data_IF_754552457400
#
_entry.id   IF_754552457400
#
_cell.length_a   1.000
_cell.length_b   1.000
_cell.length_c   1.000
_cell.angle_alpha   90.00
_cell.angle_beta   90.00
_cell.angle_gamma   90.00
#
_symmetry.space_group_name_H-M   'P 1'
#
loop_
_entity.id
_entity.type
_entity.pdbx_description
1 polymer ?
#
# COMPACT_ATOMS: atom_id res chain seq x y z
N UNK A 1 -8.13 -22.62 -8.61
CA UNK A 1 -6.90 -21.98 -9.64
C UNK A 1 -7.51 -22.51 -11.17
N UNK A 2 -7.04 -21.71 -12.17
CA UNK A 2 -6.56 -22.03 -13.23
C UNK A 2 -5.49 -23.03 -13.85
N UNK A 3 -5.28 -24.04 -14.30
CA UNK A 3 -4.24 -24.76 -14.87
C UNK A 3 -3.36 -23.92 -15.88
N UNK A 4 -2.10 -24.42 -16.30
CA UNK A 4 -1.53 -22.87 -17.25
C UNK A 4 -1.93 -23.60 -18.68
N UNK A 5 -2.33 -24.72 -18.73
CA UNK A 5 -3.22 -25.04 -20.12
C UNK A 5 -4.41 -24.37 -20.23
N UNK A 6 -5.60 -24.02 -19.06
CA UNK A 6 -6.81 -23.36 -18.96
C UNK A 6 -6.56 -22.05 -19.55
N UNK A 7 -4.99 -21.33 -19.32
CA UNK A 7 -4.79 -19.73 -19.61
C UNK A 7 -4.16 -19.77 -20.62
N UNK A 8 -3.23 -21.00 -21.44
CA UNK A 8 -3.04 -21.01 -22.70
C UNK A 8 -4.26 -20.83 -23.58
N UNK A 9 -5.54 -21.54 -23.44
CA UNK A 9 -6.94 -21.60 -23.88
C UNK A 9 -7.63 -20.61 -23.72
N UNK A 10 -6.64 -20.06 -22.47
CA UNK A 10 -8.13 -18.06 -22.22
C UNK A 10 -7.50 -16.97 -23.76
N UNK A 11 -7.88 -16.07 -23.62
CA UNK A 11 -8.04 -14.57 -24.16
C UNK A 11 -6.98 -13.92 -23.31
N UNK A 12 -5.76 -13.39 -23.48
CA UNK A 12 -5.11 -12.27 -22.90
C UNK A 12 -6.09 -10.94 -23.48
N UNK A 13 -5.96 -10.64 -22.13
CA UNK A 13 -6.94 -9.05 -21.68
C UNK A 13 -5.71 -7.39 -22.31
N UNK A 14 -6.35 -6.62 -21.24
CA UNK A 14 -4.96 -5.39 -21.45
C UNK A 14 -3.69 -5.59 -21.47
N UNK A 15 -3.21 -6.49 -20.45
CA UNK A 15 -2.06 -7.00 -20.06
C UNK A 15 -1.78 -8.68 -20.46
N UNK A 16 -0.74 -9.12 -20.96
CA UNK A 16 -0.58 -10.91 -21.09
C UNK A 16 -0.46 -11.40 -19.90
N UNK A 17 -0.23 -10.70 -18.32
CA UNK A 17 -0.80 -11.50 -17.29
C UNK A 17 -2.06 -11.58 -16.74
N UNK A 18 -3.19 -10.87 -17.73
CA UNK A 18 -4.43 -11.03 -17.09
C UNK A 18 -4.78 -11.92 -18.33
N UNK A 19 -6.13 -13.23 -17.91
CA UNK A 19 -6.15 -13.92 -18.78
C UNK A 19 -7.91 -14.44 -18.41
N UNK A 20 -8.64 -14.40 -19.30
CA UNK A 20 -10.05 -14.37 -19.10
C UNK A 20 -10.20 -15.90 -19.70
N UNK A 21 -10.46 -16.93 -19.06
CA UNK A 21 -10.95 -17.79 -18.93
C UNK A 21 -12.14 -18.35 -19.65
N UNK A 22 -12.14 -18.84 -21.11
CA UNK A 22 -12.98 -18.89 -22.21
C UNK A 22 -13.40 -20.55 -22.29
N UNK A 23 -12.43 -21.32 -22.02
CA UNK A 23 -12.45 -22.89 -22.20
C UNK A 23 -11.89 -23.66 -21.06
N UNK A 24 -12.09 -23.59 -20.16
CA UNK A 24 -11.21 -23.96 -18.75
C UNK A 24 -11.31 -25.59 -19.03
N UNK A 25 -10.97 -26.32 -18.43
CA UNK A 25 -10.86 -27.97 -17.71
C UNK A 25 -11.96 -27.58 -16.86
N UNK A 26 -12.23 -26.92 -15.77
CA UNK A 26 -13.44 -26.56 -14.81
C UNK A 26 -13.84 -25.64 -15.26
N UNK A 27 -15.05 -26.28 -15.59
CA UNK A 27 -16.05 -25.25 -16.17
C UNK A 27 -16.86 -24.51 -15.42
N UNK A 28 -16.51 -24.41 -13.74
CA UNK A 28 -16.60 -23.48 -12.99
C UNK A 28 -15.81 -22.21 -12.72
N UNK A 29 -14.30 -22.14 -13.80
CA UNK A 29 -14.04 -21.16 -13.65
C UNK A 29 -13.91 -20.25 -15.31
N UNK A 30 -15.38 -20.84 -15.53
CA UNK A 30 -15.51 -20.45 -17.16
C UNK A 30 -16.02 -19.07 -16.76
N UNK A 31 -15.94 -17.98 -17.93
CA UNK A 31 -15.89 -16.72 -17.80
C UNK A 31 -15.27 -15.32 -17.05
N UNK A 32 -14.72 -15.82 -15.75
CA UNK A 32 -13.36 -15.92 -14.87
C UNK A 32 -12.02 -15.10 -15.48
N UNK A 33 -11.51 -13.90 -14.82
CA UNK A 33 -10.25 -13.56 -15.10
C UNK A 33 -9.20 -13.79 -14.43
N UNK A 34 -7.93 -15.06 -14.48
CA UNK A 34 -6.98 -15.00 -13.97
C UNK A 34 -6.04 -14.05 -13.99
N UNK A 35 -5.23 -13.51 -12.80
CA UNK A 35 -4.39 -12.48 -12.94
C UNK A 35 -3.10 -13.05 -12.03
N UNK A 36 -1.56 -13.19 -12.02
CA UNK A 36 -0.84 -13.11 -11.10
C UNK A 36 -1.07 -12.34 -9.75
N UNK A 37 -1.02 -11.37 -10.09
CA UNK A 37 -1.00 -10.12 -9.41
C UNK A 37 -2.63 -10.16 -8.12
N UNK A 38 -3.42 -11.26 -8.08
CA UNK A 38 -4.63 -11.21 -7.44
C UNK A 38 -3.65 -12.02 -6.32
N UNK A 39 -2.86 -12.75 -6.64
CA UNK A 39 -2.42 -13.22 -5.41
C UNK A 39 -1.40 -12.89 -4.97
N UNK A 40 -0.82 -11.38 -4.49
CA UNK A 40 -0.21 -10.56 -4.14
C UNK A 40 -0.33 -10.54 -2.53
N UNK A 41 0.53 -10.06 -1.82
CA UNK A 41 0.04 -9.56 -0.54
C UNK A 41 1.60 -8.84 0.17
N UNK A 42 0.82 -8.09 1.11
CA UNK A 42 1.81 -7.05 1.82
C UNK A 42 3.16 -8.48 2.30
N UNK A 43 3.98 -7.59 2.67
CA UNK A 43 5.39 -8.24 3.48
C UNK A 43 5.41 -8.81 4.10
N UNK A 44 4.77 -7.95 5.83
CA UNK A 44 4.35 -8.38 6.91
C UNK A 44 3.69 -9.36 7.23
N UNK A 45 2.20 -9.66 5.95
CA UNK A 45 1.77 -10.81 6.51
C UNK A 45 1.71 -12.39 5.02
N UNK A 46 2.76 -12.28 4.45
CA UNK A 46 3.31 -13.30 3.56
C UNK A 46 4.40 -14.12 4.19
N UNK A 47 4.01 -14.48 5.11
CA UNK A 47 4.65 -15.35 6.11
C UNK A 47 4.73 -17.25 5.71
N UNK A 48 3.30 -17.25 5.35
CA UNK A 48 3.44 -18.79 4.45
C UNK A 48 2.41 -18.83 3.41
N UNK A 49 2.28 -19.43 2.56
CA UNK A 49 1.70 -19.82 1.35
C UNK A 49 2.52 -20.63 0.05
N UNK A 50 1.63 -21.34 -0.85
CA UNK A 50 1.36 -22.91 -1.11
C UNK A 50 0.73 -23.43 -2.00
N UNK A 51 0.75 -24.65 -2.09
CA UNK A 51 -0.45 -25.17 -2.66
C UNK A 51 -0.75 -26.65 -2.19
N UNK A 52 -2.00 -27.02 -2.60
CA UNK A 52 -2.47 -28.56 -2.16
C UNK A 52 -2.76 -29.43 -3.62
N UNK A 53 -2.13 -30.55 -3.17
CA UNK A 53 -1.91 -31.60 -4.72
C UNK A 53 -3.35 -32.91 -4.05
N UNK A 54 -4.74 -32.38 -4.57
CA UNK A 54 -5.48 -33.73 -4.34
C UNK A 54 -4.99 -35.01 -4.44
N UNK A 55 -3.66 -35.19 -5.15
CA UNK A 55 -3.14 -36.41 -5.91
C UNK A 55 -2.14 -36.51 -6.16
N UNK A 56 -0.87 -36.65 -5.54
CA UNK A 56 -0.47 -36.91 -4.13
C UNK A 56 -1.31 -36.10 -2.79
N UNK A 57 -1.92 -36.74 -1.73
CA UNK A 57 -2.36 -35.52 -1.38
C UNK A 57 -1.56 -35.10 -0.43
N UNK A 58 -0.76 -34.19 -0.73
CA UNK A 58 -0.24 -33.38 -0.48
C UNK A 58 -0.28 -31.79 -0.31
N UNK A 59 0.47 -31.34 0.50
CA UNK A 59 1.02 -29.87 0.48
C UNK A 59 2.51 -29.24 -0.09
N UNK A 60 2.62 -28.27 -0.04
CA UNK A 60 3.65 -27.73 -0.74
C UNK A 60 3.58 -26.30 -0.13
N UNK A 61 4.59 -25.62 0.44
CA UNK A 61 4.29 -24.44 0.96
C UNK A 61 5.74 -23.83 1.25
N UNK A 62 6.12 -22.39 0.87
CA UNK A 62 7.18 -21.38 1.42
C UNK A 62 6.95 -20.84 2.58
N UNK A 63 7.81 -21.10 3.41
CA UNK A 63 7.73 -20.42 4.70
C UNK A 63 8.80 -19.22 4.50
N UNK A 64 8.67 -18.56 5.05
CA UNK A 64 9.50 -17.22 5.30
C UNK A 64 9.18 -16.68 7.01
N UNK A 65 10.02 -16.70 7.58
CA UNK A 65 10.18 -16.38 9.07
C UNK A 65 10.53 -14.78 9.31
N UNK A 66 11.12 -13.92 8.57
CA UNK A 66 11.70 -13.20 8.79
C UNK A 66 11.69 -12.16 7.63
N UNK A 67 11.73 -11.12 7.34
CA UNK A 67 11.00 -10.12 6.37
C UNK A 67 12.56 -9.14 6.39
N UNK A 68 13.04 -9.41 7.16
CA UNK A 68 14.84 -8.63 7.20
C UNK A 68 15.35 -7.94 5.99
N UNK A 69 15.36 -9.15 4.97
CA UNK A 69 16.31 -8.67 3.50
C UNK A 69 15.29 -8.17 2.94
N UNK A 70 13.96 -8.11 2.99
CA UNK A 70 12.92 -7.67 2.17
C UNK A 70 12.92 -6.28 1.91
N UNK A 71 12.34 -5.70 1.04
CA UNK A 71 12.40 -4.26 0.18
C UNK A 71 11.17 -3.88 1.13
N UNK A 72 11.37 -1.42 0.89
CA UNK A 72 10.51 -1.26 1.13
C UNK A 72 9.33 -1.67 2.11
N UNK A 73 10.19 -2.21 2.95
CA UNK A 73 9.24 -1.35 4.61
C UNK A 73 8.17 -2.69 4.46
N UNK A 74 6.95 -2.87 5.78
CA UNK A 74 6.06 -3.61 6.09
C UNK A 74 5.13 -4.08 5.28
N UNK A 75 4.92 -2.91 4.80
CA UNK A 75 3.33 -2.59 3.25
C UNK A 75 3.91 -2.81 2.12
N UNK A 76 4.97 -2.73 1.30
CA UNK A 76 5.43 -3.70 0.55
C UNK A 76 4.69 -4.78 0.07
N UNK A 77 4.20 -4.98 -0.95
CA UNK A 77 3.60 -5.65 -1.56
C UNK A 77 4.23 -6.79 -2.44
N UNK A 78 4.12 -8.28 -2.44
CA UNK A 78 4.81 -9.10 -3.63
C UNK A 78 3.76 -10.28 -4.04
N UNK A 79 4.70 -10.78 -5.16
CA UNK A 79 3.75 -12.39 -5.28
C UNK A 79 3.79 -13.33 -4.73
N UNK A 80 3.22 -14.08 -4.26
CA UNK A 80 3.48 -15.55 -3.62
C UNK A 80 2.99 -16.64 -4.67
N UNK A 81 2.12 -17.43 -4.49
CA UNK A 81 1.73 -18.42 -5.45
C UNK A 81 0.72 -17.84 -6.54
N UNK A 82 1.36 -18.41 -7.75
CA UNK A 82 0.26 -18.14 -8.77
C UNK A 82 -0.04 -19.20 -10.46
N UNK A 83 -0.83 -19.92 -11.10
CA UNK A 83 -1.26 -20.21 -11.78
C UNK A 83 -0.64 -21.17 -12.56
N UNK A 84 -0.10 -22.74 -12.45
CA UNK A 84 0.63 -23.70 -12.87
C UNK A 84 1.39 -24.31 -11.76
N UNK A 85 0.83 -24.72 -10.95
CA UNK A 85 1.36 -24.70 -9.17
C UNK A 85 2.82 -24.23 -8.89
N UNK A 86 2.68 -22.36 -8.89
CA UNK A 86 3.87 -22.28 -9.00
C UNK A 86 4.10 -21.50 -7.22
N UNK A 87 5.15 -21.70 -6.85
CA UNK A 87 5.12 -20.98 -5.62
C UNK A 87 6.60 -19.66 -5.52
N UNK A 88 6.21 -18.39 -5.64
CA UNK A 88 7.54 -17.55 -5.43
C UNK A 88 7.88 -17.13 -4.03
N UNK A 89 9.18 -17.17 -4.05
CA UNK A 89 10.39 -16.35 -2.95
C UNK A 89 10.83 -15.66 -3.33
N UNK A 90 10.20 -14.47 -3.18
CA UNK A 90 10.29 -12.74 -3.84
C UNK A 90 11.28 -11.95 -2.70
N UNK A 91 12.62 -11.89 -3.16
CA UNK A 91 13.77 -10.96 -2.63
C UNK A 91 13.71 -9.94 -2.85
N UNK A 92 13.14 -9.54 -4.18
CA UNK A 92 13.44 -8.24 -4.22
C UNK A 92 12.56 -7.92 -5.81
N UNK A 93 11.84 -7.01 -5.78
CA UNK A 93 11.12 -6.32 -7.13
C UNK A 93 10.39 -5.33 -7.00
N UNK A 94 10.35 -4.55 -8.50
CA UNK A 94 9.48 -3.43 -8.62
C UNK A 94 7.74 -3.32 -7.95
N UNK A 95 7.50 -4.65 -7.78
CA UNK A 95 5.96 -4.48 -7.49
C UNK A 95 5.52 -3.77 -6.52
N UNK A 96 4.73 -2.65 -6.61
CA UNK A 96 3.29 -1.96 -6.35
C UNK A 96 4.64 -0.63 -5.42
N UNK A 97 5.54 -0.62 -6.20
CA UNK A 97 6.81 0.39 -6.25
C UNK A 97 8.04 1.00 -7.36
N UNK A 98 7.61 0.02 -8.32
CA UNK A 98 8.46 0.85 -9.59
C UNK A 98 9.71 0.41 -9.22
N UNK A 99 10.33 1.88 -10.76
CA UNK A 99 11.52 1.32 -10.84
C UNK A 99 12.86 2.02 -9.75
N UNK A 100 11.96 3.06 -8.44
CA UNK A 100 12.80 3.92 -7.56
C UNK A 100 12.91 2.20 -6.68
N UNK A 101 12.39 1.19 -6.79
CA UNK A 101 13.19 -0.23 -5.71
C UNK A 101 13.73 -1.33 -6.37
N UNK A 102 14.12 -0.36 -7.93
CA UNK A 102 15.04 -1.34 -8.71
C UNK A 102 16.66 -1.25 -7.73
N UNK A 103 17.29 -2.07 -7.86
CA UNK A 103 18.55 -2.53 -7.23
C UNK A 103 19.79 -1.66 -8.01
N UNK A 104 20.45 -0.39 -7.60
CA UNK A 104 21.38 -0.30 -8.61
C UNK A 104 22.83 0.41 -8.06
N UNK A 105 23.88 -0.23 -8.55
CA UNK A 105 24.86 0.02 -8.27
C UNK A 105 25.96 0.73 -9.24
N UNK A 106 26.53 1.40 -8.81
CA UNK A 106 27.51 2.46 -9.49
C UNK A 106 28.80 2.67 -9.17
N UNK A 107 29.91 2.93 -9.86
CA UNK A 107 31.26 2.72 -9.67
C UNK A 107 32.10 1.70 -8.98
N UNK A 108 31.15 0.01 -9.35
CA UNK A 108 31.88 -0.89 -8.60
C UNK A 108 31.56 -0.90 -6.88
N UNK A 109 30.63 -0.59 -6.87
CA UNK A 109 29.74 -0.63 -5.26
C UNK A 109 29.87 -1.58 -4.74
N UNK A 110 30.81 -2.54 -3.82
CA UNK A 110 30.56 -3.71 -3.54
C UNK A 110 29.24 -3.84 -2.74
N UNK A 111 28.78 -4.82 -2.52
CA UNK A 111 27.46 -4.99 -1.99
C UNK A 111 27.18 -6.39 -1.55
N UNK A 112 26.79 -6.91 -0.80
CA UNK A 112 26.73 -8.04 0.29
C UNK A 112 25.50 -8.12 1.26
N UNK A 113 24.39 -8.98 0.26
CA UNK A 113 23.55 -9.19 1.57
C UNK A 113 22.95 -10.66 1.36
N UNK A 114 22.76 -11.44 2.70
CA UNK A 114 22.11 -12.38 2.82
C UNK A 114 20.34 -12.49 2.61
N UNK A 115 20.12 -13.65 1.43
CA UNK A 115 18.62 -13.40 1.55
C UNK A 115 18.10 -14.63 2.28
N UNK A 116 17.20 -14.92 3.03
CA UNK A 116 16.28 -16.07 3.94
C UNK A 116 17.50 -16.37 5.13
N UNK A 117 17.69 -17.58 5.73
CA UNK A 117 16.60 -18.57 4.43
C UNK A 117 15.22 -18.64 4.77
N UNK A 118 14.88 -19.28 3.67
CA UNK A 118 13.20 -19.14 3.48
C UNK A 118 13.15 -20.95 3.91
N UNK A 119 11.97 -21.61 4.05
CA UNK A 119 12.06 -22.93 4.27
C UNK A 119 10.67 -23.25 3.19
N UNK A 120 10.67 -24.41 2.46
CA UNK A 120 10.05 -25.47 1.61
C UNK A 120 9.69 -26.88 2.36
N UNK A 121 8.39 -26.05 3.06
CA UNK A 121 7.96 -27.14 4.02
C UNK A 121 6.98 -28.22 2.79
N UNK A 122 6.82 -29.32 3.01
CA UNK A 122 5.93 -30.73 2.68
C UNK A 122 5.87 -31.49 3.49
N UNK A 123 4.39 -31.36 3.40
CA UNK A 123 3.43 -32.22 4.52
C UNK A 123 2.66 -33.16 3.69
N UNK A 124 1.70 -34.15 4.08
CA UNK A 124 0.99 -35.24 3.66
C UNK A 124 0.17 -35.51 4.86
N UNK A 125 -1.38 -36.36 4.17
CA UNK A 125 -2.35 -37.10 4.94
C UNK A 125 -2.42 -38.24 4.14
N UNK A 126 -2.25 -38.93 5.04
CA UNK A 126 -2.24 -40.78 4.48
C UNK A 126 -3.67 -41.76 4.49
N UNK A 127 -4.49 -40.51 5.12
CA UNK A 127 -5.93 -41.25 4.75
C UNK A 127 -7.17 -40.64 4.07
N UNK A 128 -7.48 -41.53 3.55
CA UNK A 128 -8.76 -40.55 2.35
C UNK A 128 -9.71 -39.97 3.16
N UNK A 129 -10.51 -40.33 4.36
CA UNK A 129 -11.12 -39.67 5.42
C UNK A 129 -10.55 -38.36 6.09
N UNK A 130 -9.24 -37.93 6.30
CA UNK A 130 -8.26 -37.18 6.85
C UNK A 130 -9.07 -35.70 5.60
N UNK A 131 -9.34 -34.47 6.47
CA UNK A 131 -10.11 -33.71 5.61
C UNK A 131 -8.31 -32.95 4.37
N UNK A 132 -8.75 -32.71 3.24
CA UNK A 132 -6.79 -32.53 2.63
C UNK A 132 -6.45 -30.98 3.39
N UNK A 133 -7.36 -29.89 3.36
CA UNK A 133 -7.17 -28.43 3.90
C UNK A 133 -7.15 -28.70 5.28
N UNK A 134 -6.60 -29.82 6.13
CA UNK A 134 -5.77 -29.94 7.26
C UNK A 134 -4.58 -29.32 7.33
N UNK A 135 -3.87 -29.78 5.91
CA UNK A 135 -2.48 -29.54 5.27
C UNK A 135 -2.03 -27.99 5.10
N UNK A 136 -3.57 -27.09 4.87
CA UNK A 136 -2.99 -25.80 5.54
C UNK A 136 -3.02 -25.24 7.02
N UNK A 137 -3.43 -26.13 7.84
CA UNK A 137 -3.49 -25.70 8.86
C UNK A 137 -1.93 -26.12 9.71
N UNK A 138 -1.61 -27.09 9.41
CA UNK A 138 0.13 -27.71 9.80
C UNK A 138 0.85 -26.93 9.47
N UNK A 139 1.16 -26.34 7.82
CA UNK A 139 1.65 -25.59 7.21
C UNK A 139 2.05 -24.04 7.84
N UNK A 140 0.42 -23.12 8.53
CA UNK A 140 0.48 -22.36 9.70
C UNK A 140 0.85 -22.65 10.83
N UNK A 141 0.69 -23.72 11.79
CA UNK A 141 1.81 -23.80 12.77
C UNK A 141 3.11 -24.57 12.65
N UNK A 142 3.42 -24.93 11.92
CA UNK A 142 5.32 -24.97 10.94
C UNK A 142 5.66 -23.40 10.87
N UNK A 143 4.52 -22.33 10.12
CA UNK A 143 5.46 -21.09 10.10
C UNK A 143 5.28 -20.72 11.60
N UNK A 144 4.49 -21.12 12.70
CA UNK A 144 4.73 -20.51 13.99
C UNK A 144 6.02 -20.43 14.40
N UNK A 145 6.31 -22.03 14.66
CA UNK A 145 7.65 -22.34 15.06
C UNK A 145 8.40 -22.43 14.15
N UNK A 146 8.39 -21.63 12.71
CA UNK A 146 10.12 -21.44 12.70
C UNK A 146 10.02 -19.62 12.39
N UNK A 147 9.08 -19.27 12.99
CA UNK A 147 8.80 -17.41 13.28
C UNK A 147 9.66 -17.33 14.78
N UNK A 148 9.09 -18.53 15.42
CA UNK A 148 9.79 -18.08 16.65
C UNK A 148 11.34 -18.52 16.73
N UNK A 149 11.67 -19.75 15.76
CA UNK A 149 13.06 -20.09 15.89
C UNK A 149 13.75 -19.01 15.10
N UNK A 150 13.66 -18.67 14.65
CA UNK A 150 14.48 -17.30 13.79
C UNK A 150 15.09 -16.31 14.78
N UNK A 151 16.16 -15.89 14.67
CA UNK A 151 16.92 -15.96 13.48
C UNK A 151 17.68 -17.54 14.22
N UNK A 152 17.81 -18.55 12.77
CA UNK A 152 18.38 -20.11 12.85
C UNK A 152 19.95 -20.03 13.37
N UNK A 153 20.31 -21.16 13.99
CA UNK A 153 21.88 -21.49 14.50
C UNK A 153 22.57 -22.36 13.44
N UNK A 154 21.81 -22.68 13.08
CA UNK A 154 22.14 -23.81 11.96
C UNK A 154 23.37 -23.51 10.63
N UNK A 155 22.86 -21.76 9.98
CA UNK A 155 23.37 -21.22 8.95
C UNK A 155 25.24 -21.12 9.29
N UNK A 156 26.30 -21.63 8.41
CA UNK A 156 27.60 -21.83 9.11
C UNK A 156 28.07 -20.57 8.07
N UNK A 157 27.30 -19.73 7.23
CA UNK A 157 27.86 -18.45 6.22
C UNK A 157 28.36 -17.86 7.65
N UNK A 158 29.63 -17.22 7.16
CA UNK A 158 30.40 -16.05 8.39
C UNK A 158 29.37 -14.80 7.47
N UNK A 159 28.45 -14.83 6.70
CA UNK A 159 27.93 -13.66 6.26
C UNK A 159 26.63 -13.52 6.89
N UNK A 160 26.14 -14.38 7.53
CA UNK A 160 24.86 -14.77 8.17
C UNK A 160 24.97 -14.47 9.98
N UNK A 161 24.63 -13.56 10.33
CA UNK A 161 24.87 -13.08 11.58
C UNK A 161 23.94 -14.09 12.68
N UNK A 162 24.51 -14.36 13.60
CA UNK A 162 23.95 -15.38 14.26
C UNK A 162 22.69 -14.57 15.42
N UNK A 163 21.89 -15.37 16.36
CA UNK A 163 21.24 -14.68 17.14
C UNK A 163 22.26 -14.39 18.70
N UNK A 164 22.89 -14.78 18.62
CA UNK A 164 23.58 -13.61 20.10
C UNK A 164 24.72 -12.47 19.43
N UNK A 165 24.86 -12.73 18.24
CA UNK A 165 25.26 -11.23 17.64
C UNK A 165 24.37 -10.48 17.21
N UNK A 166 22.78 -10.25 17.24
CA UNK A 166 21.83 -9.40 17.22
C UNK A 166 21.40 -8.38 17.71
N UNK A 167 21.38 -7.04 17.81
CA UNK A 167 20.39 -6.44 19.00
C UNK A 167 19.47 -6.71 19.18
N UNK A 168 18.78 -5.62 20.30
CA UNK A 168 17.12 -5.39 20.39
C UNK A 168 16.71 -3.95 20.80
N UNK A 169 15.97 -3.38 20.24
CA UNK A 169 15.79 -1.71 20.32
C UNK A 169 14.50 -2.16 21.11
N UNK A 170 14.13 -1.28 21.82
CA UNK A 170 12.61 -1.24 22.94
C UNK A 170 12.52 0.48 23.46
N UNK A 171 11.16 0.94 23.14
CA UNK A 171 11.01 2.20 23.58
C UNK A 171 9.37 1.95 23.73
N UNK A 172 8.71 3.49 23.93
CA UNK A 172 7.92 3.35 23.55
C UNK A 172 7.38 5.15 22.80
N UNK A 173 6.43 4.98 21.72
CA UNK A 173 5.91 5.88 20.87
C UNK A 173 4.28 6.38 21.33
N UNK A 174 4.70 7.60 21.44
CA UNK A 174 3.28 8.42 21.70
C UNK A 174 2.98 9.43 20.56
N UNK A 175 1.98 10.04 19.91
CA UNK A 175 1.27 10.93 19.17
C UNK A 175 0.66 12.25 20.41
N UNK A 176 1.53 13.58 19.63
CA UNK A 176 1.01 14.46 20.13
C UNK A 176 0.16 15.27 19.16
N UNK A 177 -1.15 15.44 19.19
CA UNK A 177 -1.12 16.42 18.05
C UNK A 177 -2.68 17.40 19.02
N UNK A 178 -2.13 18.63 19.41
CA UNK A 178 -3.15 19.17 19.73
C UNK A 178 -4.60 19.94 19.62
N UNK A 179 -4.55 19.46 18.58
CA UNK A 179 -6.06 19.65 17.79
C UNK A 179 -7.13 18.32 18.00
N UNK A 180 -6.61 17.36 18.09
CA UNK A 180 -7.10 16.21 18.53
C UNK A 180 -7.64 16.05 19.55
N UNK A 181 -6.39 16.17 20.70
CA UNK A 181 -6.45 16.07 22.28
C UNK A 181 -5.32 16.69 22.96
N UNK A 182 -5.82 17.59 23.82
CA UNK A 182 -4.80 18.31 24.65
C UNK A 182 -3.44 17.01 25.54
N UNK A 183 -4.09 15.74 25.96
CA UNK A 183 -3.21 14.63 26.29
C UNK A 183 -2.77 13.81 24.91
N UNK A 184 -1.53 13.49 25.78
CA UNK A 184 -0.66 12.69 24.39
C UNK A 184 -1.72 11.32 24.21
N UNK A 185 -1.22 11.32 22.66
CA UNK A 185 -2.56 9.59 22.33
C UNK A 185 -1.66 8.13 22.27
N UNK A 186 -1.66 7.14 23.31
CA UNK A 186 -1.14 6.07 22.80
C UNK A 186 -1.26 5.84 21.00
N UNK A 187 0.20 5.51 21.03
CA UNK A 187 0.56 5.21 19.31
C UNK A 187 -0.15 3.54 19.40
N UNK A 188 -1.23 3.43 19.11
CA UNK A 188 -1.71 1.86 19.24
C UNK A 188 -1.53 1.41 17.66
N UNK A 189 -1.31 0.08 17.45
CA UNK A 189 -0.34 -0.78 15.52
C UNK A 189 0.23 0.08 15.68
N UNK A 190 1.08 0.92 15.68
CA UNK A 190 2.21 2.02 14.80
C UNK A 190 3.03 1.13 14.56
N UNK A 191 3.22 1.17 13.08
CA UNK A 191 4.09 0.20 12.47
C UNK A 191 5.65 1.14 12.72
N UNK A 192 7.09 0.57 14.01
CA UNK A 192 7.69 1.09 14.35
C UNK A 192 9.03 0.54 13.53
N UNK A 193 10.39 1.30 13.31
CA UNK A 193 11.40 -0.01 12.63
C UNK A 193 12.33 0.88 12.45
N UNK A 194 13.18 0.25 12.05
CA UNK A 194 15.08 0.26 11.78
C UNK A 194 15.21 -0.12 10.37
N UNK A 195 16.17 1.56 9.24
CA UNK A 195 15.92 1.26 7.98
C UNK A 195 17.33 1.78 7.99
N UNK A 196 17.90 1.53 6.65
CA UNK A 196 19.12 2.92 6.54
C UNK A 196 18.81 4.23 6.56
N UNK A 197 19.85 4.76 7.26
CA UNK A 197 19.92 6.49 7.34
C UNK A 197 19.80 6.99 6.09
N UNK A 198 18.56 8.13 6.49
CA UNK A 198 17.65 8.76 5.05
C UNK A 198 16.71 9.27 5.77
N UNK A 199 16.12 10.22 4.59
CA UNK A 199 15.00 11.50 5.34
C UNK A 199 13.95 10.59 5.65
N UNK A 200 12.82 11.26 6.17
CA UNK A 200 11.44 11.02 6.61
C UNK A 200 11.00 10.15 5.44
N UNK A 201 10.41 9.16 5.60
CA UNK A 201 9.53 8.20 4.94
C UNK A 201 10.51 7.44 3.95
N UNK A 202 11.75 7.67 4.15
CA UNK A 202 12.69 7.10 3.46
C UNK A 202 13.11 5.39 3.59
N UNK A 203 12.34 5.05 4.00
CA UNK A 203 12.22 3.23 4.77
C UNK A 203 11.19 2.97 3.43
N UNK A 204 10.22 3.46 2.93
CA UNK A 204 9.69 2.52 1.89
C UNK A 204 10.25 2.66 0.59
N UNK A 205 11.18 3.19 0.58
CA UNK A 205 11.88 3.10 -1.21
C UNK A 205 13.74 2.34 -0.57
N UNK A 206 13.62 2.01 0.21
CA UNK A 206 15.00 1.67 0.71
C UNK A 206 15.18 -0.01 0.35
N UNK A 207 16.28 -0.24 -0.13
CA UNK A 207 15.83 -1.37 -1.53
C UNK A 207 17.64 -2.29 -1.64
N UNK A 208 18.61 -2.15 -0.70
CA UNK A 208 20.03 -2.29 -0.60
C UNK A 208 19.91 -3.20 0.78
N UNK A 209 19.73 -2.04 1.77
CA UNK A 209 19.42 -2.90 3.27
C UNK A 209 18.95 -3.71 3.85
N UNK A 210 19.07 -3.91 4.97
CA UNK A 210 18.08 -4.57 5.88
C UNK A 210 17.14 -3.75 6.46
N UNK A 211 16.04 -4.63 7.01
CA UNK A 211 14.51 -3.59 7.49
C UNK A 211 14.11 -4.13 8.65
N UNK A 212 14.12 -3.35 9.64
CA UNK A 212 13.70 -4.79 11.08
C UNK A 212 11.86 -3.78 11.68
N UNK A 213 10.93 -4.19 11.58
CA UNK A 213 9.96 -3.53 11.76
C UNK A 213 9.21 -4.68 12.69
N UNK A 214 8.24 -4.02 13.55
CA UNK A 214 7.53 -4.43 14.77
C UNK A 214 6.10 -3.24 14.99
N UNK A 215 5.69 -4.02 15.54
CA UNK A 215 3.99 -3.40 15.79
C UNK A 215 3.88 -2.73 16.80
N UNK A 216 3.99 -1.58 17.75
CA UNK A 216 3.65 -1.01 18.97
C UNK A 216 2.28 -1.61 19.95
N UNK A 217 2.26 -2.04 21.45
CA UNK A 217 1.12 -2.60 21.42
C UNK A 217 -0.05 -1.51 22.06
N UNK A 218 -0.78 -1.57 22.52
CA UNK A 218 -2.14 -0.67 22.74
C UNK A 218 -1.73 0.46 23.82
N UNK A 219 -0.46 0.09 24.61
CA UNK A 219 0.40 1.29 25.18
C UNK A 219 1.53 2.05 24.68
N UNK A 220 1.77 1.41 23.44
CA UNK A 220 2.60 2.39 22.43
C UNK A 220 3.84 2.13 22.54
N UNK A 221 4.12 0.63 23.59
CA UNK A 221 5.04 0.15 23.66
C UNK A 221 5.79 -0.82 22.17
N UNK A 222 7.10 -0.70 22.25
CA UNK A 222 7.64 -1.69 21.49
C UNK A 222 8.82 -2.41 21.10
N UNK A 223 9.44 -3.56 20.86
CA UNK A 223 10.32 -4.17 21.03
C UNK A 223 10.74 -5.17 19.70
N UNK A 224 11.77 -4.21 19.06
CA UNK A 224 12.39 -4.88 17.72
C UNK A 224 13.58 -5.59 17.90
N UNK A 225 13.37 -7.12 17.74
CA UNK A 225 14.48 -8.26 18.19
C UNK A 225 15.33 -8.12 16.97
N UNK A 226 16.25 -9.30 17.06
CA UNK A 226 17.22 -10.03 15.87
C UNK A 226 17.46 -8.99 14.82
N UNK A 227 18.03 -7.79 15.49
CA UNK A 227 19.13 -6.54 14.79
C UNK A 227 20.13 -7.07 14.18
N UNK A 228 20.47 -6.67 13.53
CA UNK A 228 21.57 -6.71 12.64
C UNK A 228 22.67 -5.91 13.20
N UNK A 229 23.78 -6.22 13.40
CA UNK A 229 24.70 -4.76 13.55
C UNK A 229 24.99 -3.76 12.68
N UNK A 230 24.55 -2.78 12.95
CA UNK A 230 25.05 -1.82 11.99
C UNK A 230 24.63 -0.33 12.30
N UNK A 231 24.72 0.86 12.11
CA UNK A 231 23.92 1.97 11.93
C UNK A 231 22.44 2.22 11.02
N UNK A 232 21.48 2.75 12.08
CA UNK A 232 20.51 2.72 11.55
C UNK A 232 19.66 3.95 12.14
N UNK A 233 18.58 4.57 10.73
CA UNK A 233 17.10 5.52 11.41
C UNK A 233 16.50 4.89 12.39
N UNK A 234 15.48 5.09 12.99
CA UNK A 234 14.44 4.62 13.42
C UNK A 234 13.19 5.57 12.91
N UNK A 235 12.40 4.88 11.83
CA UNK A 235 11.06 5.52 11.56
C UNK A 235 9.80 4.62 12.15
N UNK A 236 8.54 5.39 12.18
CA UNK A 236 7.78 5.11 12.45
C UNK A 236 5.78 5.79 11.58
N UNK A 237 5.14 5.13 11.46
CA UNK A 237 4.12 5.49 11.14
C UNK A 237 2.88 5.07 11.70
N UNK A 238 1.77 6.05 12.09
CA UNK A 238 0.75 5.39 13.07
C UNK A 238 -0.14 5.43 12.42
N UNK A 239 -1.49 4.76 12.12
CA UNK A 239 -2.71 4.75 11.53
C UNK A 239 -3.56 5.36 12.42
N UNK A 240 -4.46 6.51 11.64
CA UNK A 240 -5.57 7.44 12.34
C UNK A 240 -4.52 8.60 11.86
N UNK A 241 -3.20 8.50 11.92
CA UNK A 241 -2.13 10.06 11.71
C UNK A 241 -1.50 9.74 10.46
N UNK A 242 -1.38 10.96 9.36
CA UNK A 242 -0.89 11.39 8.44
C UNK A 242 0.87 11.65 8.77
N UNK A 243 1.43 11.32 7.83
CA UNK A 243 2.75 11.54 7.98
C UNK A 243 3.99 10.33 8.17
N UNK A 244 4.77 10.37 8.77
CA UNK A 244 6.26 9.82 8.81
C UNK A 244 7.34 10.33 10.28
N UNK A 245 7.01 9.30 11.37
CA UNK A 245 7.45 9.80 12.46
C UNK A 245 9.20 9.55 11.92
N UNK A 246 10.50 10.04 12.19
CA UNK A 246 12.23 9.62 12.12
C UNK A 246 12.35 10.09 13.45
N UNK A 247 12.97 9.30 14.26
CA UNK A 247 13.75 9.35 15.78
C UNK A 247 15.07 10.36 14.78
N UNK A 248 15.31 11.42 15.82
CA UNK A 248 16.82 12.40 15.73
C UNK A 248 18.06 12.02 15.43
N UNK A 249 18.36 11.18 16.41
CA UNK A 249 19.46 10.12 16.14
C UNK A 249 19.60 8.96 15.57
N UNK A 250 20.97 8.46 15.46
CA UNK A 250 21.07 7.18 14.67
C UNK A 250 21.02 6.49 15.87
N UNK A 251 20.38 4.91 15.88
CA UNK A 251 20.90 3.88 16.47
C UNK A 251 21.70 3.16 15.66
N UNK A 252 23.19 2.75 16.80
CA UNK A 252 24.19 2.17 16.61
C UNK A 252 23.66 0.75 17.15
N UNK A 253 23.67 -0.35 16.17
CA UNK A 253 23.61 -1.54 16.84
C UNK A 253 24.98 -2.57 16.94
N UNK A 254 25.26 -2.42 17.70
CA UNK A 254 26.25 -4.19 18.23
C UNK A 254 26.35 -4.92 18.31
N UNK A 255 27.26 -6.15 18.41
CA UNK A 255 26.50 -7.63 18.83
C UNK A 255 26.14 -7.76 20.31
N UNK A 256 25.27 -8.22 20.38
CA UNK A 256 24.08 -8.38 21.36
C UNK A 256 23.48 -7.39 22.35
N UNK A 257 24.08 -6.21 21.91
CA UNK A 257 23.20 -4.76 22.28
C UNK A 257 22.00 -4.40 22.79
N UNK A 258 21.63 -4.17 23.37
CA UNK A 258 20.01 -3.91 24.26
C UNK A 258 20.07 -2.63 24.22
N UNK A 259 19.74 -1.89 23.56
CA UNK A 259 19.39 -0.01 23.39
C UNK A 259 18.24 -0.11 23.95
N UNK A 260 17.90 0.85 25.02
CA UNK A 260 15.68 1.02 25.60
C UNK A 260 16.16 2.36 25.42
N UNK A 261 15.34 2.85 24.05
CA UNK A 261 14.78 4.15 24.06
C UNK A 261 13.66 4.86 24.97
N UNK A 262 13.63 5.93 25.36
CA UNK A 262 12.15 6.40 26.43
C UNK A 262 11.36 6.50 25.99
N UNK A 263 10.25 7.17 25.89
CA UNK A 263 9.22 7.61 25.35
C UNK A 263 9.83 8.72 24.19
N UNK A 264 9.57 8.59 23.40
CA UNK A 264 9.29 9.22 21.80
C UNK A 264 8.34 9.80 21.43
N UNK A 265 8.13 10.96 20.82
CA UNK A 265 6.96 11.63 20.47
C UNK A 265 6.67 11.93 19.00
N UNK A 266 5.76 11.62 18.30
CA UNK A 266 5.13 11.94 17.28
C UNK A 266 4.28 13.23 17.13
N UNK A 267 4.60 14.23 16.66
CA UNK A 267 3.73 15.44 15.95
C UNK A 267 3.74 15.20 14.90
N UNK A 268 2.09 14.69 14.49
CA UNK A 268 1.86 14.78 13.00
C UNK A 268 1.65 16.10 12.52
N UNK A 269 2.24 16.13 11.17
CA UNK A 269 1.72 17.35 10.18
C UNK A 269 0.09 17.35 10.51
N UNK A 270 0.76 19.13 10.90
CA UNK A 270 -0.62 19.97 11.83
C UNK A 270 -0.58 21.68 11.71
N UNK A 271 -1.28 22.49 10.50
CA UNK A 271 -0.99 23.82 10.74
C UNK A 271 -2.17 24.60 11.83
N UNK A 272 -3.04 23.69 11.37
CA UNK A 272 -4.49 24.72 12.14
C UNK A 272 -5.77 23.61 12.53
N UNK A 273 -6.95 23.85 12.86
CA UNK A 273 -7.70 22.96 12.99
C UNK A 273 -8.62 22.73 12.01
N UNK A 274 -9.18 20.98 11.98
CA UNK A 274 -9.88 20.74 10.54
C UNK A 274 -11.01 21.64 10.79
N UNK A 275 -11.20 21.67 9.56
CA UNK A 275 -12.57 22.03 8.57
C UNK A 275 -13.28 20.94 8.05
N UNK A 276 -12.69 20.18 7.49
CA UNK A 276 -13.20 19.20 7.01
C UNK A 276 -12.04 17.71 6.42
N UNK A 277 -12.14 16.40 6.71
CA UNK A 277 -11.39 15.53 6.41
C UNK A 277 -12.27 14.63 5.56
N UNK A 278 -11.70 13.62 4.56
CA UNK A 278 -11.95 12.82 3.70
C UNK A 278 -11.17 11.54 4.27
N UNK A 279 -11.67 10.10 4.44
CA UNK A 279 -11.13 8.73 4.25
C UNK A 279 -10.16 8.97 5.67
N UNK A 280 -9.58 7.77 5.63
CA UNK A 280 -8.90 7.41 7.11
C UNK A 280 -7.61 7.31 6.56
N UNK A 281 -6.39 7.90 7.35
CA UNK A 281 -4.92 7.57 7.21
C UNK A 281 -4.41 6.59 7.35
N UNK A 282 -4.15 5.63 6.79
CA UNK A 282 -3.46 4.02 7.13
C UNK A 282 -3.41 4.07 5.82
N UNK A 283 -2.86 4.88 4.99
CA UNK A 283 -1.62 4.10 3.48
C UNK A 283 -2.35 3.78 2.61
N UNK A 284 -3.88 3.62 3.11
CA UNK A 284 -4.73 2.62 1.94
C UNK A 284 -6.38 3.34 1.15
N UNK A 285 -6.48 2.77 0.60
CA UNK A 285 -7.96 3.47 -0.47
C UNK A 285 -8.91 2.27 -0.08
N UNK A 286 -8.88 1.61 0.85
CA UNK A 286 -9.68 0.61 1.61
C UNK A 286 -11.27 0.51 1.67
N UNK A 287 -11.38 1.69 2.62
CA UNK A 287 -12.55 2.04 2.79
C UNK A 287 -13.39 3.16 1.89
N UNK A 288 -12.89 3.27 0.78
CA UNK A 288 -13.67 3.94 -0.61
C UNK A 288 -14.31 3.37 -0.68
N UNK A 289 -15.02 3.77 -1.94
CA UNK A 289 -16.30 3.22 -3.32
C UNK A 289 -15.24 2.12 -3.95
N UNK A 290 -15.69 0.69 -3.87
CA UNK A 290 -15.12 -0.24 -4.81
C UNK A 290 -16.33 -0.77 -5.64
N UNK A 291 -16.19 -0.64 -6.93
CA UNK A 291 -17.49 -0.73 -7.54
C UNK A 291 -17.55 -2.51 -7.69
N UNK A 292 -18.62 -2.92 -8.12
CA UNK A 292 -19.04 -4.46 -8.69
C UNK A 292 -18.44 -4.76 -9.81
N UNK A 293 -17.01 -5.11 -10.23
CA UNK A 293 -16.60 -5.43 -11.59
C UNK A 293 -18.18 -5.69 -12.89
N UNK A 294 -17.54 -5.74 -14.01
CA UNK A 294 -18.47 -6.17 -14.96
C UNK A 294 -18.67 -7.95 -14.98
N UNK A 295 -19.97 -8.05 -15.12
CA UNK A 295 -20.77 -9.30 -14.83
C UNK A 295 -19.47 -10.77 -15.28
N UNK A 296 -19.50 -10.47 -16.77
CA UNK A 296 -18.56 -10.97 -18.15
C UNK A 296 -16.61 -11.45 -17.41
N UNK A 297 -16.15 -10.07 -16.17
CA UNK A 297 -15.01 -10.27 -16.14
C UNK A 297 -14.62 -10.53 -14.62
N UNK A 298 -16.06 -10.98 -13.92
CA UNK A 298 -15.90 -11.49 -12.46
C UNK A 298 -15.36 -12.64 -12.19
N UNK A 299 -14.31 -12.75 -11.01
CA UNK A 299 -13.62 -13.68 -10.34
C UNK A 299 -14.11 -13.89 -9.55
N UNK A 300 -15.30 -15.16 -9.12
CA UNK A 300 -16.14 -15.64 -8.22
C UNK A 300 -15.64 -15.59 -6.82
N UNK A 301 -13.91 -15.51 -6.22
CA UNK A 301 -13.46 -16.23 -5.64
C UNK A 301 -13.14 -14.64 -4.92
N UNK A 302 -12.86 -13.31 -4.99
CA UNK A 302 -13.39 -11.80 -4.88
C UNK A 302 -14.81 -11.25 -4.78
N UNK A 303 -16.19 -12.03 -4.76
CA UNK A 303 -17.88 -11.65 -4.82
C UNK A 303 -17.83 -12.33 -3.33
N UNK A 304 -17.57 -13.43 -2.95
CA UNK A 304 -17.42 -14.34 -1.57
C UNK A 304 -16.50 -13.71 -0.42
N UNK A 305 -15.02 -13.17 -0.85
CA UNK A 305 -14.47 -12.34 -0.49
C UNK A 305 -14.44 -11.15 -0.41
N UNK A 306 -15.83 -10.13 0.29
CA UNK A 306 -15.98 -8.70 -0.31
C UNK A 306 -15.48 -7.22 0.16
N UNK A 307 -14.37 -8.19 0.99
CA UNK A 307 -13.05 -6.97 1.77
C UNK A 307 -11.69 -6.92 0.85
N UNK A 308 -11.85 -7.71 -0.20
CA UNK A 308 -11.12 -8.19 -1.64
C UNK A 308 -11.55 -7.71 -2.94
N UNK A 309 -12.63 -7.14 -2.59
CA UNK A 309 -13.10 -7.03 -3.96
C UNK A 309 -13.01 -6.26 -5.13
N UNK A 310 -11.93 -5.42 -4.60
CA UNK A 310 -10.43 -4.63 -5.26
C UNK A 310 -9.60 -5.37 -6.36
N UNK A 311 -9.59 -6.64 -6.54
CA UNK A 311 -9.26 -7.47 -6.97
C UNK A 311 -9.59 -7.82 -8.06
N UNK A 312 -10.30 -7.47 -8.40
CA UNK A 312 -11.72 -8.00 -9.63
C UNK A 312 -10.68 -7.24 -10.75
N UNK A 313 -10.71 -8.14 -11.91
CA UNK A 313 -9.98 -7.19 -12.96
C UNK A 313 -10.85 -6.10 -13.84
N UNK A 314 -10.36 -4.85 -14.14
CA UNK A 314 -11.12 -4.25 -15.39
C UNK A 314 -12.06 -2.84 -14.31
N UNK A 315 -11.70 -3.06 -12.91
CA UNK A 315 -12.86 -1.80 -11.78
C UNK A 315 -12.37 -0.59 -12.21
N UNK A 316 -11.07 0.12 -13.06
CA UNK A 316 -10.62 1.30 -13.57
C UNK A 316 -11.72 1.73 -14.64
N UNK A 317 -12.71 0.78 -15.25
CA UNK A 317 -13.29 1.12 -16.13
C UNK A 317 -14.40 1.34 -15.96
N UNK A 318 -14.98 1.12 -14.67
CA UNK A 318 -16.36 1.08 -13.81
C UNK A 318 -16.41 2.43 -13.44
N UNK A 319 -15.50 3.24 -13.59
CA UNK A 319 -15.28 4.59 -13.59
C UNK A 319 -16.26 5.39 -14.18
N UNK A 320 -16.02 5.18 -15.75
CA UNK A 320 -16.60 5.73 -16.76
C UNK A 320 -18.12 4.82 -17.12
N UNK A 321 -18.45 4.03 -16.26
CA UNK A 321 -19.99 3.85 -16.69
C UNK A 321 -20.54 4.34 -15.46
N UNK A 322 -20.10 4.19 -14.34
CA UNK A 322 -20.87 5.20 -13.31
C UNK A 322 -20.89 7.05 -13.53
N UNK A 323 -20.35 7.29 -14.53
CA UNK A 323 -19.50 8.59 -14.68
C UNK A 323 -19.61 9.26 -16.14
N UNK A 324 -20.62 8.73 -16.61
CA UNK A 324 -20.43 8.90 -18.45
C UNK A 324 -20.02 10.11 -19.11
N UNK A 325 -20.82 10.97 -18.43
CA UNK A 325 -20.56 12.52 -18.80
C UNK A 325 -19.84 13.37 -17.93
N UNK A 326 -20.34 13.40 -16.06
CA UNK A 326 -19.64 14.23 -15.97
C UNK A 326 -18.97 12.83 -14.64
N UNK A 327 -18.02 14.16 -13.51
CA UNK A 327 -16.81 13.51 -12.96
C UNK A 327 -17.55 13.52 -11.29
N UNK A 328 -17.14 12.88 -10.52
CA UNK A 328 -17.37 12.50 -9.33
C UNK A 328 -17.47 13.87 -8.74
N UNK A 329 -18.42 14.30 -8.02
CA UNK A 329 -18.46 15.62 -6.95
C UNK A 329 -19.17 15.40 -5.23
N UNK A 330 -17.81 15.06 -4.93
CA UNK A 330 -18.20 14.78 -3.06
C UNK A 330 -18.66 16.19 -2.24
N UNK A 331 -19.69 16.04 -2.01
CA UNK A 331 -20.00 17.12 -0.83
C UNK A 331 -19.96 17.03 0.62
N UNK A 332 -18.90 17.74 1.16
CA UNK A 332 -18.77 17.85 2.35
C UNK A 332 -20.02 17.95 3.60
N UNK A 333 -19.95 17.07 4.33
CA UNK A 333 -21.32 17.21 5.22
C UNK A 333 -22.73 16.08 4.61
N UNK A 334 -22.79 15.62 3.37
CA UNK A 334 -23.63 15.11 2.79
C UNK A 334 -23.52 13.96 2.25
N UNK A 335 -22.14 13.39 1.51
CA UNK A 335 -21.46 12.73 0.50
C UNK A 335 -21.24 11.84 1.58
N UNK A 336 -20.82 10.19 1.23
CA UNK A 336 -20.33 9.50 1.99
C UNK A 336 -19.34 9.10 1.20
N UNK A 337 -17.71 8.86 2.12
CA UNK A 337 -16.71 8.48 1.08
C UNK A 337 -16.63 7.17 1.26
N UNK A 338 -17.21 6.00 2.03
CA UNK A 338 -17.44 4.64 1.56
C UNK A 338 -18.85 4.72 0.26
N UNK A 339 -19.28 5.62 -0.26
CA UNK A 339 -19.96 5.11 -1.39
C UNK A 339 -20.31 6.25 -2.92
N UNK A 340 -19.66 7.19 -2.06
CA UNK A 340 -19.50 8.01 -2.99
C UNK A 340 -18.37 8.70 -3.32
N UNK A 341 -17.02 8.24 -2.96
CA UNK A 341 -15.96 8.25 -3.56
C UNK A 341 -15.23 7.34 -4.36
N UNK A 342 -15.01 7.43 -4.62
CA UNK A 342 -14.55 6.30 -5.61
C UNK A 342 -13.00 5.94 -5.23
N UNK A 343 -12.68 4.48 -5.27
CA UNK A 343 -11.21 3.93 -4.57
C UNK A 343 -9.91 4.55 -5.30
N UNK A 344 -9.98 4.91 -6.69
CA UNK A 344 -8.97 5.19 -7.71
C UNK A 344 -9.38 6.47 -8.54
N UNK A 345 -8.61 7.49 -8.67
CA UNK A 345 -9.08 8.58 -9.36
C UNK A 345 -8.64 8.19 -10.44
N UNK A 346 -8.99 8.03 -11.56
CA UNK A 346 -8.27 7.41 -12.76
C UNK A 346 -8.85 7.94 -14.22
N UNK A 347 -8.40 8.15 -15.52
CA UNK A 347 -8.94 8.26 -16.41
C UNK A 347 -10.50 7.71 -16.93
N UNK A 348 -11.22 8.44 -17.91
CA UNK A 348 -12.83 8.00 -18.33
C UNK A 348 -12.14 7.49 -19.98
N UNK A 349 -12.41 6.49 -20.18
CA UNK A 349 -12.51 5.66 -21.47
C UNK A 349 -13.30 6.32 -22.38
N UNK A 350 -13.22 6.62 -23.70
CA UNK A 350 -13.95 7.08 -24.68
C UNK A 350 -13.40 6.65 -25.84
N UNK A 351 -14.59 6.26 -27.24
CA UNK A 351 -13.82 5.85 -28.36
C UNK A 351 -13.58 6.57 -29.38
N UNK A 352 -12.53 6.49 -30.15
CA UNK A 352 -12.05 7.51 -31.19
C UNK A 352 -12.79 6.74 -32.51
N UNK A 353 -12.73 7.71 -33.63
CA UNK A 353 -13.25 7.59 -34.66
C UNK A 353 -12.94 6.20 -35.54
N UNK A 354 -12.05 5.39 -34.69
CA UNK A 354 -11.68 4.14 -35.42
C UNK A 354 -12.40 2.85 -34.54
N UNK A 355 -13.23 3.19 -33.45
CA UNK A 355 -13.74 2.54 -32.55
C UNK A 355 -12.95 1.96 -31.79
N UNK A 356 -11.42 1.96 -31.60
CA UNK A 356 -10.45 2.18 -30.31
C UNK A 356 -10.91 2.69 -29.50
N UNK A 357 -10.29 2.17 -28.03
CA UNK A 357 -10.73 2.71 -26.23
C UNK A 357 -9.57 3.18 -26.36
N UNK A 358 -9.79 4.48 -25.89
CA UNK A 358 -8.87 5.85 -25.43
C UNK A 358 -8.90 6.59 -24.29
N UNK A 359 -8.49 7.36 -22.92
CA UNK A 359 -8.66 7.71 -22.27
C UNK A 359 -8.55 9.19 -21.96
N UNK A 360 -9.31 9.64 -21.16
CA UNK A 360 -9.13 10.99 -21.08
C UNK A 360 -9.00 11.57 -19.75
N UNK A 361 -8.27 12.69 -18.91
CA UNK A 361 -8.38 12.92 -18.09
C UNK A 361 -9.42 13.35 -17.13
N UNK A 362 -9.45 13.23 -16.04
CA UNK A 362 -10.57 13.95 -14.80
C UNK A 362 -10.60 14.38 -14.20
N UNK A 363 -11.71 15.21 -13.47
CA UNK A 363 -12.13 16.66 -12.50
C UNK A 363 -12.79 16.53 -11.54
N UNK A 364 -12.26 15.46 -10.36
CA UNK A 364 -12.82 15.52 -9.54
C UNK A 364 -13.58 17.09 -8.88
N UNK A 365 -14.88 16.87 -7.68
CA UNK A 365 -15.22 18.17 -7.06
C UNK A 365 -15.40 17.73 -5.98
N UNK A 366 -14.32 18.31 -4.85
CA UNK A 366 -15.02 18.53 -3.81
C UNK A 366 -15.93 20.08 -2.97
N UNK A 367 -17.09 20.06 -2.61
CA UNK A 367 -17.36 20.89 -2.50
C UNK A 367 -17.87 20.94 -0.87
N UNK A 368 -17.79 22.49 -0.36
CA UNK A 368 -17.79 22.42 1.43
C UNK A 368 -18.26 24.24 0.97
N UNK A 369 -18.75 24.27 2.23
CA UNK A 369 -19.51 25.58 3.23
C UNK A 369 -18.62 26.36 3.57
N UNK A 370 -17.93 27.62 3.56
CA UNK A 370 -17.08 28.20 4.53
C UNK A 370 -17.47 29.37 5.38
N UNK A 371 -18.12 29.04 7.15
CA UNK A 371 -18.69 30.43 7.29
C UNK A 371 -18.24 31.57 7.13
N UNK A 372 -17.09 31.61 7.31
CA UNK A 372 -15.66 32.77 7.41
C UNK A 372 -15.06 32.25 6.77
N UNK A 373 -14.20 33.02 6.24
CA UNK A 373 -12.93 33.38 5.44
C UNK A 373 -11.79 34.33 6.08
N UNK A 374 -10.86 34.14 6.33
CA UNK A 374 -9.59 34.88 6.72
C UNK A 374 -8.59 35.08 5.55
N UNK A 375 -9.10 36.35 4.66
CA UNK A 375 -8.28 36.15 2.86
C UNK A 375 -6.80 36.50 3.63
N UNK A 376 -6.47 37.52 4.82
CA UNK A 376 -4.98 37.38 4.79
C UNK A 376 -3.95 36.20 5.08
N UNK A 377 -4.86 35.11 5.26
CA UNK A 377 -4.05 34.13 6.34
C UNK A 377 -3.92 32.63 5.24
N UNK A 378 -3.18 31.93 5.53
CA UNK A 378 -3.12 30.46 4.33
C UNK A 378 -3.61 29.62 5.55
N UNK A 379 -4.60 28.77 5.22
CA UNK A 379 -5.19 27.61 4.98
C UNK A 379 -4.04 26.67 4.20
N UNK A 380 -4.44 25.15 5.06
CA UNK A 380 -3.30 24.07 4.74
C UNK A 380 -4.40 22.67 4.54
N UNK A 381 -4.24 22.19 3.29
CA UNK A 381 -4.64 21.02 2.44
C UNK A 381 -4.08 19.59 2.54
N UNK A 382 -3.84 18.91 3.39
CA UNK A 382 -3.07 17.89 3.60
C UNK A 382 -3.75 16.89 2.36
N UNK A 383 -3.04 16.06 2.08
CA UNK A 383 -3.20 15.77 0.91
C UNK A 383 -2.35 14.12 0.99
N UNK A 384 -2.85 12.88 1.47
CA UNK A 384 -2.14 11.71 1.68
C UNK A 384 -2.70 10.79 0.04
N UNK A 385 -1.79 10.59 -0.10
CA UNK A 385 -2.03 9.16 -1.69
C UNK A 385 -1.39 7.76 -1.19
N UNK A 386 -2.36 7.11 -1.07
CA UNK A 386 -2.13 5.46 -1.37
C UNK A 386 -1.44 5.03 -2.11
N UNK A 387 -1.40 5.19 -3.24
CA UNK A 387 -1.00 4.86 -4.81
C UNK A 387 -0.76 6.11 -5.93
N UNK A 388 0.47 5.77 -6.32
CA UNK A 388 -0.19 6.82 -7.82
C UNK A 388 0.63 6.03 -9.06
N UNK A 389 0.52 6.04 -10.29
CA UNK A 389 0.92 5.55 -11.37
C UNK A 389 1.04 6.61 -12.64
N UNK A 390 1.94 6.96 -12.95
CA UNK A 390 2.40 7.94 -14.20
C UNK A 390 0.97 8.94 -14.37
N UNK A 391 0.61 9.71 -12.86
CA UNK A 391 -0.62 10.72 -12.89
C UNK A 391 0.73 11.81 -12.51
N UNK A 392 -0.60 13.02 -12.64
CA UNK A 392 -0.26 13.97 -11.83
C UNK A 392 -1.40 14.96 -11.68
N UNK A 393 -1.66 15.13 -10.15
CA UNK A 393 -2.59 15.63 -9.87
C UNK A 393 -2.01 17.02 -9.63
N UNK A 394 -3.50 18.30 -10.42
CA UNK A 394 -3.60 19.16 -10.19
C UNK A 394 -4.73 20.20 -9.37
N UNK A 395 -4.78 21.09 -8.31
CA UNK A 395 -5.59 21.09 -7.44
C UNK A 395 -5.78 22.41 -7.97
N UNK A 396 -7.17 23.09 -7.58
CA UNK A 396 -7.52 24.35 -8.05
C UNK A 396 -8.71 24.27 -6.96
N UNK A 397 -8.58 25.58 -6.79
CA UNK A 397 -9.93 26.66 -5.91
C UNK A 397 -10.79 27.55 -6.20
N UNK A 398 -12.24 27.24 -6.41
CA UNK A 398 -12.81 28.13 -7.10
C UNK A 398 -12.39 28.71 -8.49
N UNK A 399 -11.55 28.06 -9.01
CA UNK A 399 -11.24 28.54 -10.65
C UNK A 399 -11.45 27.22 -11.36
N UNK A 400 -11.66 27.22 -12.36
CA UNK A 400 -11.95 25.69 -13.44
C UNK A 400 -11.03 25.78 -14.31
N UNK A 401 -10.91 27.51 -15.02
CA UNK A 401 -9.99 27.76 -15.90
C UNK A 401 -8.59 27.12 -15.79
N UNK A 402 -8.69 26.15 -17.14
CA UNK A 402 -7.44 25.66 -17.71
C UNK A 402 -6.19 26.08 -18.17
N UNK A 403 -6.69 27.46 -18.24
CA UNK A 403 -5.73 28.51 -18.63
C UNK A 403 -4.53 29.16 -17.74
N UNK A 404 -5.35 29.18 -16.21
CA UNK A 404 -4.54 29.78 -15.34
C UNK A 404 -3.73 28.37 -14.81
N UNK A 405 -2.93 29.09 -14.03
CA UNK A 405 -2.13 28.24 -13.04
C UNK A 405 -2.69 27.65 -11.70
N UNK A 406 -2.24 26.61 -11.87
CA UNK A 406 -3.37 25.74 -10.66
C UNK A 406 -2.64 26.28 -9.24
N UNK A 407 -3.38 26.23 -8.10
CA UNK A 407 -3.08 26.32 -7.01
C UNK A 407 -1.58 25.30 -6.66
N UNK A 408 -1.58 24.36 -6.85
CA UNK A 408 -0.71 23.17 -7.17
C UNK A 408 -0.64 22.20 -8.14
N UNK A 409 0.45 21.83 -8.30
CA UNK A 409 0.59 20.64 -8.84
C UNK A 409 1.77 19.77 -8.82
N UNK A 410 2.03 18.35 -8.20
CA UNK A 410 2.53 17.35 -8.02
C UNK A 410 3.54 17.36 -8.93
N UNK A 411 3.23 17.44 -10.73
CA UNK A 411 4.01 16.80 -11.59
C UNK A 411 3.79 15.69 -11.75
N UNK A 412 4.69 14.90 -12.33
CA UNK A 412 4.32 13.56 -12.80
C UNK A 412 4.90 12.40 -11.47
N UNK A 413 4.33 11.84 -11.47
CA UNK A 413 4.63 10.83 -9.64
C UNK A 413 4.12 9.46 -10.28
N UNK A 414 4.74 8.45 -9.34
CA UNK A 414 4.27 6.89 -9.40
C UNK A 414 4.92 6.47 -10.32
N UNK A 415 4.80 5.47 -10.52
CA UNK A 415 4.67 3.87 -11.45
C UNK A 415 4.13 2.41 -10.76
N UNK A 416 4.39 2.95 -9.50
CA UNK A 416 3.76 1.59 -8.63
C UNK A 416 3.13 0.65 -9.64
N UNK A 417 2.29 1.12 -10.23
CA UNK A 417 0.85 0.29 -10.98
C UNK A 417 0.30 -0.99 -10.05
N UNK A 418 -0.14 0.09 -9.04
CA UNK A 418 -1.45 -1.00 -7.98
C UNK A 418 -2.84 -1.03 -9.01
N UNK A 419 -3.05 -0.08 -9.65
CA UNK A 419 -4.29 0.13 -10.50
C UNK A 419 -4.38 -1.24 -11.33
N UNK A 420 -3.22 -1.34 -12.14
CA UNK A 420 -3.26 -2.24 -13.19
C UNK A 420 -3.39 -4.06 -12.45
N UNK A 421 -2.31 -3.83 -11.29
CA UNK A 421 -2.41 -5.03 -10.22
C UNK A 421 -2.89 -5.36 -9.28
N UNK A 422 -4.32 -5.21 -9.08
CA UNK A 422 -5.53 -5.17 -8.24
C UNK A 422 -5.21 -4.93 -6.76
N UNK A 423 -4.29 -3.80 -6.82
CA UNK A 423 -4.60 -3.10 -5.47
C UNK A 423 -4.97 -1.71 -5.38
N UNK A 424 -4.79 -1.42 -3.74
CA UNK A 424 -5.53 -0.31 -3.11
C UNK A 424 -4.93 0.61 -2.41
N UNK A 425 -2.97 0.48 -2.94
CA UNK A 425 -1.94 1.19 -1.97
C UNK A 425 -1.15 0.62 -3.20
N UNK A 426 0.14 1.71 -2.93
CA UNK A 426 1.61 1.28 -3.49
C UNK A 426 2.39 1.93 -2.39
N UNK A 427 3.12 3.00 -3.07
CA UNK A 427 4.21 4.07 -2.44
C UNK A 427 3.27 5.23 -1.99
N UNK A 428 3.63 5.40 -0.59
CA UNK A 428 2.87 6.31 0.14
C UNK A 428 3.10 8.18 0.34
N UNK A 429 2.50 8.66 -0.23
CA UNK A 429 2.72 10.62 -0.47
C UNK A 429 2.27 11.14 0.13
N UNK A 430 2.89 12.21 0.45
CA UNK A 430 1.73 13.16 1.41
C UNK A 430 2.19 14.63 1.05
N UNK A 431 1.63 15.11 0.73
CA UNK A 431 1.59 17.01 0.26
C UNK A 431 0.95 17.48 1.78
N UNK A 432 1.66 18.78 2.03
CA UNK A 432 1.27 19.85 2.56
C UNK A 432 0.96 21.43 1.83
N UNK A 433 -0.25 21.44 1.36
CA UNK A 433 0.28 22.35 0.37
C UNK A 433 -0.92 23.88 1.08
N UNK A 434 0.09 25.10 0.77
CA UNK A 434 -0.61 26.46 1.21
C UNK A 434 -1.33 26.49 0.91
N UNK A 435 -2.70 27.23 0.88
CA UNK A 435 -3.80 27.21 0.10
C UNK A 435 -4.23 29.07 0.50
N UNK A 436 -3.88 30.46 -0.22
CA UNK A 436 -4.23 31.50 0.46
C UNK A 436 -5.43 31.72 0.67
N UNK A 437 -5.95 32.12 1.81
CA UNK A 437 -7.47 32.46 2.02
C UNK A 437 -8.29 33.25 1.13
N UNK A 438 -7.24 33.97 0.16
CA UNK A 438 -8.30 35.16 -0.92
C UNK A 438 -8.78 34.31 -2.03
N UNK A 439 -8.32 32.56 -1.97
CA UNK A 439 -8.98 32.18 -3.09
C UNK A 439 -10.36 31.76 -2.72
N UNK A 440 -10.75 31.70 -1.26
CA UNK A 440 -11.41 31.29 -0.80
C UNK A 440 -12.85 32.28 -0.43
N UNK A 441 -14.47 31.74 -0.53
CA UNK A 441 -15.37 32.68 -0.66
C UNK A 441 -15.84 32.56 0.35
N UNK A 442 -16.73 33.43 1.54
CA UNK A 442 -17.87 32.90 2.51
C UNK A 442 -19.27 32.22 1.70
N UNK A 443 -19.14 31.38 2.19
CA UNK A 443 -20.42 29.91 1.53
C UNK A 443 -19.81 29.32 0.96
N UNK A 444 -20.18 29.04 0.05
CA UNK A 444 -19.99 27.66 -0.99
C UNK A 444 -18.47 27.80 -1.84
N UNK A 445 -18.02 26.75 -1.58
CA UNK A 445 -16.16 26.94 -2.44
C UNK A 445 -16.18 25.37 -3.10
N UNK A 446 -15.68 25.32 -3.77
CA UNK A 446 -15.09 23.85 -4.64
C UNK A 446 -13.78 23.88 -4.76
N UNK A 447 -12.72 22.88 -4.42
CA UNK A 447 -11.81 22.43 -5.09
C UNK A 447 -11.71 21.46 -6.08
N UNK A 448 -11.26 21.59 -6.80
CA UNK A 448 -11.27 20.59 -8.13
C UNK A 448 -9.76 19.97 -7.91
N UNK A 449 -9.92 18.60 -8.06
CA UNK A 449 -9.03 17.53 -7.96
C UNK A 449 -8.41 16.61 -9.65
N UNK A 450 -7.91 17.40 -10.49
CA UNK A 450 -7.57 16.69 -11.75
C UNK A 450 -6.22 16.38 -11.87
N UNK A 451 -6.66 15.07 -12.83
CA UNK A 451 -5.43 14.20 -13.02
C UNK A 451 -5.70 14.30 -14.04
N UNK A 452 -3.95 14.91 -14.57
CA UNK A 452 -4.19 16.15 -16.12
C UNK A 452 -3.39 14.61 -17.02
N UNK A 453 -3.09 13.16 -16.84
CA UNK A 453 -2.28 12.53 -17.43
C UNK A 453 -3.38 11.38 -17.85
N UNK A 454 -3.98 11.81 -19.11
CA UNK A 454 -4.67 11.05 -19.75
C UNK A 454 -3.87 9.68 -20.81
N UNK A 455 -4.92 9.39 -21.85
CA UNK A 455 -3.99 7.80 -22.41
C UNK A 455 -3.86 6.51 -22.40
N UNK A 456 -3.91 6.75 -20.70
CA UNK A 456 -3.75 4.79 -19.94
C UNK A 456 -5.23 4.87 -18.68
N UNK A 457 -5.39 3.61 -19.08
CA UNK A 457 -6.55 2.54 -18.09
C UNK A 457 -5.72 3.33 -16.64
N UNK A 458 -4.91 2.82 -16.60
CA UNK A 458 -3.86 2.79 -15.39
C UNK A 458 -3.58 3.94 -14.93
N UNK A 459 -2.76 4.94 -15.96
CA UNK A 459 -3.07 6.25 -14.94
C UNK A 459 -3.65 7.01 -14.13
N UNK A 460 -3.66 7.13 -12.65
CA UNK A 460 -4.23 7.86 -11.54
C UNK A 460 -3.35 7.53 -10.32
N UNK A 461 -4.57 7.44 -9.52
CA UNK A 461 -3.93 7.56 -8.29
C UNK A 461 -5.16 6.88 -7.45
N UNK A 462 -4.38 6.90 -5.90
CA UNK A 462 -5.40 6.26 -4.77
C UNK A 462 -5.03 7.32 -3.93
N UNK A 463 -6.66 8.35 -3.19
CA UNK A 463 -6.14 8.48 -2.01
C UNK A 463 -6.40 8.02 -0.56
N UNK A 464 -5.40 7.90 0.25
CA UNK A 464 -5.13 7.26 1.49
C UNK A 464 -6.65 8.69 2.43
N UNK A 465 -5.92 9.76 2.79
CA UNK A 465 -6.85 10.84 3.01
C UNK A 465 -6.51 12.49 2.76
N UNK A 466 -7.97 13.18 3.28
CA UNK A 466 -7.53 14.59 1.90
C UNK A 466 -7.77 15.35 3.66
N UNK A 467 -7.67 16.26 4.15
CA UNK A 467 -7.80 17.33 5.43
C UNK A 467 -7.56 18.43 4.88
N UNK A 468 -8.70 19.64 5.09
CA UNK A 468 -8.42 21.25 5.30
C UNK A 468 -8.65 21.31 6.31
N UNK A 469 -7.43 22.16 6.26
CA UNK A 469 -7.06 23.09 7.70
C UNK A 469 -7.35 24.46 7.77
N UNK A 470 -8.24 25.35 8.97
CA UNK A 470 -8.06 26.49 9.17
C UNK A 470 -6.96 27.76 9.20
N UNK A 471 -6.81 28.36 9.24
CA UNK A 471 -5.46 29.27 9.45
C UNK A 471 -5.24 28.76 11.08
N UNK A 472 -4.09 29.03 11.65
CA UNK A 472 -3.21 28.73 13.22
C UNK A 472 -4.44 29.61 13.81
N UNK A 473 -5.11 29.49 14.93
CA UNK A 473 -5.21 30.61 15.91
C UNK A 473 -4.42 31.72 16.09
N UNK A 474 -4.31 32.87 15.97
CA UNK A 474 -3.28 33.81 16.50
C UNK A 474 -3.72 33.61 18.04
N UNK A 475 -2.23 32.74 18.37
CA UNK A 475 -1.79 32.78 20.40
C UNK A 475 -1.84 33.77 20.59
#
# INVERSE_FOLDING_TARGET
MPTAKDREMGRELDYPEAVLLTSPTNSFLKGEVDDKYQYSLEDKDNRVHGWISPNPRTGFWMITPSNEFRTGGPVKQDLTSHTGPITLSMFFSTHYGGDILALRFRNGEPWKKVFGPVLIYLNSVSSDDEDILTLWTDAKEQMLIETENWPYDFPLSQDFVQADQRGTVSGRLLVSDSYVSKRLITANSAFIGLAAPGDVGSWQTENKGYQFWTQTDNEGYFLIKSIIPGNYSLYAWVPGFIGDYKYKNYINITPGSRTRLQTLMYNPPRNGPTLWEIGIPDRTAAEFFIPNPQPKLQNQLYIEHYAEKFRQYGLWDRYTELYPNDDLIYTVGSSNYQTDWFFAHVNRYTFNDEGNKTYIPTTWQIAFDLQEVEKPSNYTLQLALASTNEAELQIRVNDQDADHVPNFTTGLIGKDNAIARHGIHGLYWLYSIDVPGSVFATGKNVIFLKQSRGSSPWSGLMYDYIRLEGPPAND
#
